data_IF_820568366918
#
_entry.id   IF_820568366918
#
_cell.length_a   1.000
_cell.length_b   1.000
_cell.length_c   1.000
_cell.angle_alpha   90.00
_cell.angle_beta   90.00
_cell.angle_gamma   90.00
#
_symmetry.space_group_name_H-M   'P 1'
#
loop_
_entity.id
_entity.type
_entity.pdbx_description
1 polymer ?
#
# COMPACT_ATOMS: atom_id res chain seq x y z
N UNK A 1 62.31 2.50 14.40
CA UNK A 1 61.80 0.96 13.42
C UNK A 1 60.24 1.71 12.77
N UNK A 2 60.15 1.71 11.72
CA UNK A 2 60.06 1.15 10.85
C UNK A 2 58.81 0.66 10.56
N UNK A 3 57.57 1.08 9.47
CA UNK A 3 57.97 1.71 8.06
C UNK A 3 57.22 2.21 7.55
N UNK A 4 57.02 3.00 6.66
CA UNK A 4 56.10 3.55 5.49
C UNK A 4 55.94 2.53 4.40
N UNK A 5 54.80 2.47 3.76
CA UNK A 5 54.74 2.07 2.86
C UNK A 5 53.37 1.99 1.74
N UNK A 6 53.12 2.90 1.25
CA UNK A 6 52.64 3.45 0.23
C UNK A 6 50.87 3.62 -0.26
N UNK A 7 50.26 3.88 -1.74
CA UNK A 7 50.18 4.87 -1.73
C UNK A 7 48.84 4.67 -2.64
N UNK A 8 48.10 6.10 -2.80
CA UNK A 8 47.23 6.41 -3.77
C UNK A 8 46.06 5.69 -3.89
N UNK A 9 44.62 6.51 -3.11
CA UNK A 9 43.25 6.24 -3.59
C UNK A 9 43.14 7.77 -3.45
N UNK A 10 42.95 8.40 -4.69
CA UNK A 10 42.32 9.50 -4.74
C UNK A 10 40.97 9.61 -4.79
N UNK A 11 40.35 10.54 -4.18
CA UNK A 11 38.74 10.16 -4.43
C UNK A 11 38.37 9.96 -5.77
N UNK A 12 38.71 9.97 -6.60
CA UNK A 12 38.99 9.81 -7.80
C UNK A 12 38.39 8.09 -8.70
N UNK A 13 38.88 7.35 -7.13
CA UNK A 13 38.86 5.67 -7.23
C UNK A 13 38.26 5.03 -7.08
N UNK A 14 37.58 5.89 -6.03
CA UNK A 14 35.75 5.46 -5.15
C UNK A 14 34.97 5.85 -6.39
N UNK A 15 34.98 6.71 -7.14
CA UNK A 15 33.99 7.88 -7.67
C UNK A 15 34.05 7.34 -9.42
N UNK A 16 35.00 6.52 -9.80
CA UNK A 16 35.19 5.65 -11.01
C UNK A 16 34.53 4.85 -11.30
N UNK A 17 34.65 4.17 -10.60
CA UNK A 17 33.83 2.53 -10.67
C UNK A 17 32.44 2.29 -10.61
N UNK A 18 31.83 3.07 -10.13
CA UNK A 18 30.54 3.56 -10.07
C UNK A 18 29.66 3.79 -11.58
N UNK A 19 30.25 5.01 -12.35
CA UNK A 19 29.84 5.02 -13.37
C UNK A 19 29.88 4.22 -14.92
N UNK A 20 31.53 3.40 -14.87
CA UNK A 20 31.35 2.64 -15.83
C UNK A 20 31.28 1.13 -15.99
N UNK A 21 31.13 1.07 -14.75
CA UNK A 21 29.97 -0.13 -14.92
C UNK A 21 28.84 -0.48 -14.70
N UNK A 22 28.61 -1.68 -16.00
CA UNK A 22 27.35 -2.02 -16.31
C UNK A 22 26.04 -2.35 -15.34
N UNK A 23 25.11 -1.68 -15.33
CA UNK A 23 23.50 -2.37 -14.32
C UNK A 23 23.26 -1.97 -12.99
N UNK A 24 24.19 -1.24 -12.47
CA UNK A 24 23.28 -0.81 -11.29
C UNK A 24 22.04 -0.16 -10.96
N UNK A 25 21.50 0.42 -11.96
CA UNK A 25 19.94 0.69 -11.96
C UNK A 25 19.09 0.02 -12.51
N UNK A 26 19.88 -1.14 -12.77
CA UNK A 26 18.61 -2.24 -13.01
C UNK A 26 18.62 -3.40 -11.58
N UNK A 27 18.45 -3.11 -10.72
CA UNK A 27 18.07 -3.86 -9.63
C UNK A 27 16.92 -3.20 -8.63
N UNK A 28 17.35 -1.75 -8.50
CA UNK A 28 16.20 -1.13 -7.83
C UNK A 28 15.22 -0.31 -9.13
N UNK A 29 13.43 -0.51 -8.35
CA UNK A 29 12.47 0.23 -8.93
C UNK A 29 12.86 2.02 -8.99
N UNK A 30 14.01 2.11 -9.69
CA UNK A 30 14.71 3.54 -9.74
C UNK A 30 13.12 4.19 -10.00
N UNK A 31 12.89 5.40 -9.00
CA UNK A 31 11.82 6.43 -9.48
C UNK A 31 11.48 6.98 -10.49
N UNK A 32 10.87 7.57 -11.68
CA UNK A 32 10.73 8.33 -12.65
C UNK A 32 11.71 9.27 -12.15
N UNK A 33 11.50 10.43 -10.64
CA UNK A 33 12.27 11.14 -10.30
C UNK A 33 13.67 11.06 -10.22
N UNK A 34 14.18 9.84 -9.47
CA UNK A 34 15.65 9.50 -9.20
C UNK A 34 16.05 8.93 -10.27
N UNK A 35 15.55 8.58 -11.52
CA UNK A 35 15.66 8.43 -13.29
C UNK A 35 16.61 9.72 -13.52
N UNK A 36 15.56 10.72 -13.63
CA UNK A 36 15.50 12.05 -14.16
C UNK A 36 17.40 12.64 -13.45
N UNK A 37 17.17 12.40 -11.91
CA UNK A 37 18.46 12.86 -11.29
C UNK A 37 19.61 12.19 -11.84
N UNK A 38 19.72 10.59 -12.05
CA UNK A 38 20.31 10.29 -12.22
C UNK A 38 21.18 10.52 -13.48
N UNK A 39 20.56 10.96 -14.60
CA UNK A 39 20.61 11.67 -16.13
C UNK A 39 21.29 12.81 -15.83
N UNK A 40 20.88 13.93 -14.59
CA UNK A 40 21.63 15.27 -13.98
C UNK A 40 23.13 14.91 -13.95
N UNK A 41 23.33 14.43 -12.88
CA UNK A 41 24.36 13.74 -12.22
C UNK A 41 25.17 13.18 -13.31
N UNK A 42 24.82 12.05 -14.24
CA UNK A 42 25.76 11.49 -15.37
C UNK A 42 26.06 12.85 -16.54
N UNK A 43 25.23 13.73 -16.32
CA UNK A 43 25.72 14.50 -17.53
C UNK A 43 26.35 15.78 -16.88
N UNK A 44 27.00 15.55 -16.05
CA UNK A 44 27.63 16.44 -14.94
C UNK A 44 28.82 15.98 -14.53
N UNK A 45 29.09 14.83 -14.52
CA UNK A 45 30.10 14.09 -13.83
C UNK A 45 31.24 13.68 -14.54
N UNK A 46 30.37 12.65 -15.86
CA UNK A 46 30.72 12.54 -17.12
C UNK A 46 30.87 13.29 -18.25
N UNK A 47 30.04 14.23 -18.52
CA UNK A 47 30.29 14.91 -19.83
C UNK A 47 29.47 14.27 -21.07
N UNK A 48 28.38 13.16 -20.41
CA UNK A 48 27.84 12.11 -21.85
C UNK A 48 27.25 13.00 -22.51
N UNK A 49 27.19 12.77 -23.52
CA UNK A 49 26.42 13.44 -24.86
C UNK A 49 24.30 13.05 -24.58
N UNK A 50 23.56 13.30 -25.01
CA UNK A 50 22.09 13.06 -24.85
C UNK A 50 22.11 11.48 -25.40
N UNK A 51 22.89 11.09 -26.78
CA UNK A 51 22.68 9.94 -26.96
C UNK A 51 23.30 9.24 -26.23
N UNK A 52 24.38 9.26 -25.71
CA UNK A 52 25.15 8.32 -24.41
C UNK A 52 24.34 8.08 -23.64
N UNK A 53 23.76 8.85 -22.78
CA UNK A 53 22.72 9.09 -21.98
C UNK A 53 21.29 8.46 -22.37
N UNK A 54 20.72 8.36 -23.15
CA UNK A 54 19.92 7.56 -24.07
C UNK A 54 19.69 6.13 -24.18
N UNK A 55 21.22 5.81 -24.83
CA UNK A 55 21.54 4.43 -24.73
C UNK A 55 21.68 3.71 -23.32
N UNK A 56 22.43 4.80 -21.90
CA UNK A 56 22.63 4.35 -20.82
C UNK A 56 21.63 3.82 -20.23
N UNK A 57 20.56 4.63 -20.25
CA UNK A 57 19.38 4.69 -18.87
C UNK A 57 18.26 4.05 -19.90
N UNK A 58 18.27 3.81 -21.08
CA UNK A 58 17.78 3.04 -21.96
C UNK A 58 15.87 3.73 -22.35
N UNK A 59 16.13 5.27 -22.36
CA UNK A 59 15.10 6.27 -22.03
C UNK A 59 15.22 7.10 -23.64
N UNK A 60 13.92 7.48 -23.65
CA UNK A 60 14.46 8.52 -25.33
C UNK A 60 14.78 9.16 -25.01
N UNK A 61 15.64 10.09 -26.18
CA UNK A 61 16.51 10.83 -26.56
C UNK A 61 15.75 12.70 -25.92
N UNK A 62 14.51 12.46 -26.01
CA UNK A 62 13.76 13.86 -25.24
C UNK A 62 13.59 13.37 -24.42
N UNK A 63 13.06 12.57 -23.25
CA UNK A 63 13.23 12.41 -22.17
C UNK A 63 14.14 12.43 -21.14
N UNK A 64 15.85 12.52 -21.94
CA UNK A 64 17.52 13.00 -21.49
C UNK A 64 17.28 14.51 -21.19
N UNK A 65 16.79 15.20 -22.57
CA UNK A 65 16.50 16.13 -22.35
C UNK A 65 15.57 16.96 -22.11
N UNK A 66 14.61 16.68 -21.70
CA UNK A 66 13.67 17.28 -20.22
C UNK A 66 14.52 16.76 -19.18
N UNK A 67 15.25 15.93 -18.99
CA UNK A 67 15.90 15.82 -17.34
C UNK A 67 17.00 16.80 -17.48
N UNK A 68 17.88 16.81 -18.26
CA UNK A 68 18.92 18.28 -18.33
C UNK A 68 18.59 19.25 -18.58
N UNK A 69 17.10 19.94 -19.03
CA UNK A 69 16.96 21.04 -19.13
C UNK A 69 16.40 21.38 -17.95
N UNK A 70 16.09 20.96 -16.60
CA UNK A 70 15.15 21.26 -15.40
C UNK A 70 14.04 20.90 -15.67
N UNK A 71 13.57 20.33 -16.35
CA UNK A 71 12.23 20.51 -16.63
C UNK A 71 12.07 18.39 -15.57
N UNK A 72 11.23 18.83 -14.88
CA UNK A 72 10.44 17.67 -13.98
C UNK A 72 9.88 16.60 -14.97
N UNK A 73 9.96 15.63 -14.69
CA UNK A 73 9.40 14.39 -15.39
C UNK A 73 7.87 14.72 -15.65
N UNK A 74 7.83 14.94 -17.01
CA UNK A 74 6.03 15.17 -16.89
C UNK A 74 5.28 14.30 -16.08
N UNK A 75 4.23 14.96 -15.38
CA UNK A 75 3.23 14.39 -14.26
C UNK A 75 2.42 13.33 -15.56
N UNK A 76 2.35 12.02 -15.14
CA UNK A 76 1.86 10.82 -15.44
C UNK A 76 0.23 11.57 -15.23
N UNK A 77 -0.30 11.84 -16.47
CA UNK A 77 -1.80 11.85 -15.82
C UNK A 77 -2.57 10.96 -15.17
N UNK A 78 -2.66 11.06 -13.70
CA UNK A 78 -2.96 10.27 -12.98
C UNK A 78 -4.37 10.22 -13.70
N UNK A 79 -5.14 9.35 -14.62
CA UNK A 79 -6.52 9.11 -14.59
C UNK A 79 -7.08 9.53 -13.47
N UNK A 80 -7.76 10.43 -13.32
CA UNK A 80 -8.78 10.74 -12.44
C UNK A 80 -9.79 9.18 -12.39
N UNK A 81 -9.44 8.86 -11.19
CA UNK A 81 -10.43 7.36 -10.52
C UNK A 81 -11.86 7.42 -10.75
N UNK A 82 -12.37 6.83 -12.48
CA UNK A 82 -12.88 6.89 -13.39
C UNK A 82 -14.40 6.83 -12.78
N UNK A 83 -14.67 8.16 -12.26
CA UNK A 83 -16.31 7.85 -11.33
C UNK A 83 -17.26 7.00 -12.16
N UNK A 84 -17.57 6.05 -11.06
CA UNK A 84 -18.65 5.05 -11.50
C UNK A 84 -20.07 5.53 -11.36
N UNK A 85 -20.68 6.33 -12.30
CA UNK A 85 -21.96 6.79 -11.85
C UNK A 85 -22.70 6.57 -11.42
N UNK A 86 -23.17 5.22 -11.88
CA UNK A 86 -24.11 3.96 -12.09
C UNK A 86 -24.14 3.22 -11.02
N UNK A 87 -23.32 2.39 -10.72
CA UNK A 87 -22.77 1.19 -9.86
C UNK A 87 -22.25 1.47 -8.48
N UNK A 88 -21.26 2.97 -8.53
CA UNK A 88 -20.77 4.09 -7.65
C UNK A 88 -21.62 3.60 -5.98
N UNK A 89 -23.04 4.41 -6.55
CA UNK A 89 -23.91 4.12 -4.72
C UNK A 89 -24.40 2.29 -4.65
N UNK A 90 -24.42 1.80 -5.23
CA UNK A 90 -24.57 0.19 -4.85
C UNK A 90 -23.45 -0.49 -4.53
N UNK A 91 -22.06 -0.16 -4.75
CA UNK A 91 -21.26 -0.75 -4.80
C UNK A 91 -21.23 -1.30 -2.88
N UNK A 92 -21.31 -0.08 -2.12
CA UNK A 92 -21.44 -0.44 -1.00
C UNK A 92 -22.49 -1.42 0.41
N UNK A 93 -23.46 -1.17 -1.05
CA UNK A 93 -24.95 -2.27 -0.48
C UNK A 93 -24.42 -4.08 -0.71
N UNK A 94 -23.68 -3.69 -2.51
CA UNK A 94 -23.12 -5.37 -2.67
C UNK A 94 -22.08 -6.00 -2.12
N UNK A 95 -21.54 -5.14 -1.43
CA UNK A 95 -20.10 -5.00 -0.29
C UNK A 95 -21.01 -5.78 0.74
N UNK A 96 -22.00 -4.71 1.26
CA UNK A 96 -22.55 -5.87 3.16
C UNK A 96 -22.98 -6.82 2.36
N UNK A 97 -23.82 -7.54 1.30
CA UNK A 97 -24.88 -8.44 1.17
C UNK A 97 -23.63 -10.14 0.69
N UNK A 98 -22.50 -9.41 0.64
CA UNK A 98 -21.12 -10.50 0.10
C UNK A 98 -20.46 -10.72 1.82
N UNK A 99 -20.69 -9.75 2.76
CA UNK A 99 -20.08 -9.83 3.95
C UNK A 99 -21.19 -10.76 4.81
N UNK A 100 -22.55 -10.31 4.77
CA UNK A 100 -23.40 -11.15 5.15
C UNK A 100 -23.51 -12.96 4.49
N UNK A 101 -23.28 -12.56 3.50
CA UNK A 101 -22.96 -14.23 2.58
C UNK A 101 -21.73 -14.86 2.95
N UNK A 102 -20.59 -13.99 3.37
CA UNK A 102 -19.84 -14.78 4.18
C UNK A 102 -19.92 -16.13 5.28
N UNK A 103 -21.00 -15.10 6.42
CA UNK A 103 -21.54 -16.19 7.80
C UNK A 103 -22.53 -17.03 7.53
N UNK A 104 -22.95 -17.27 6.44
CA UNK A 104 -24.18 -18.29 5.31
C UNK A 104 -23.37 -19.48 5.34
N UNK A 105 -23.81 -20.56 5.15
CA UNK A 105 -23.46 -21.98 4.54
C UNK A 105 -23.68 -21.73 3.35
N UNK A 106 -22.57 -22.32 2.51
CA UNK A 106 -22.23 -22.49 0.97
C UNK A 106 -23.19 -22.11 0.02
N UNK A 107 -24.55 -23.08 0.35
CA UNK A 107 -25.56 -23.26 -0.14
C UNK A 107 -26.45 -22.41 0.04
N UNK A 108 -26.76 -21.26 0.85
CA UNK A 108 -27.44 -19.40 1.32
C UNK A 108 -26.77 -18.93 0.85
N UNK A 109 -25.34 -18.78 0.09
CA UNK A 109 -24.69 -17.75 -0.24
C UNK A 109 -25.20 -16.94 -1.54
N UNK A 110 -25.82 -15.95 -1.72
CA UNK A 110 -26.19 -14.83 -3.00
C UNK A 110 -24.99 -15.00 -4.26
N UNK A 111 -25.58 -15.51 -5.26
CA UNK A 111 -24.91 -15.21 -6.65
C UNK A 111 -25.45 -14.00 -7.26
N UNK A 112 -24.00 -13.49 -7.97
CA UNK A 112 -24.06 -12.16 -8.60
C UNK A 112 -25.79 -11.83 -9.17
N UNK A 113 -26.25 -13.17 -9.91
CA UNK A 113 -27.55 -13.14 -10.76
C UNK A 113 -28.41 -12.99 -9.92
N UNK A 114 -28.81 -13.09 -8.12
CA UNK A 114 -29.56 -13.10 -7.32
C UNK A 114 -29.40 -11.51 -6.40
N UNK A 115 -27.98 -11.34 -6.12
CA UNK A 115 -27.61 -9.97 -5.92
C UNK A 115 -28.33 -8.78 -7.09
N UNK A 116 -28.03 -9.38 -8.35
CA UNK A 116 -29.12 -8.28 -9.04
C UNK A 116 -30.41 -8.25 -8.84
N UNK A 117 -31.10 -9.65 -9.11
CA UNK A 117 -32.71 -9.40 -9.40
C UNK A 117 -33.38 -8.40 -8.27
N UNK A 118 -32.24 -8.86 -6.45
CA UNK A 118 -32.20 -8.22 -5.14
C UNK A 118 -32.46 -6.51 -5.26
N UNK A 119 -31.15 -6.62 -6.13
CA UNK A 119 -31.30 -4.63 -6.66
C UNK A 119 -32.38 -4.73 -7.33
N UNK A 120 -32.78 -5.25 -8.32
CA UNK A 120 -33.64 -4.63 -8.87
C UNK A 120 -34.99 -4.09 -8.30
N UNK A 121 -35.89 -5.43 -7.76
CA UNK A 121 -36.81 -5.80 -6.89
C UNK A 121 -36.91 -4.44 -6.01
N UNK A 122 -35.82 -4.28 -4.89
CA UNK A 122 -35.52 -3.70 -3.62
C UNK A 122 -35.79 -2.20 -3.70
N UNK A 123 -34.74 -1.54 -4.73
CA UNK A 123 -34.56 0.03 -5.40
C UNK A 123 -34.58 0.38 -6.75
N UNK A 124 -35.49 -0.36 -7.04
CA UNK A 124 -36.02 -0.09 -8.69
C UNK A 124 -34.90 0.19 -9.17
N UNK A 125 -33.51 -0.57 -9.57
CA UNK A 125 -32.16 -0.01 -9.96
C UNK A 125 -31.65 -0.44 -11.05
N UNK A 126 -32.22 0.01 -12.34
CA UNK A 126 -31.72 -0.57 -14.11
C UNK A 126 -30.09 -0.34 -13.92
N UNK A 127 -29.72 -1.50 -13.62
CA UNK A 127 -28.01 -2.43 -13.89
C UNK A 127 -27.85 -3.40 -14.41
N UNK A 128 -27.09 -3.11 -15.31
CA UNK A 128 -27.40 -4.75 -15.92
C UNK A 128 -26.35 -5.77 -15.35
N UNK A 129 -26.78 -6.96 -15.61
CA UNK A 129 -26.21 -7.70 -14.91
C UNK A 129 -24.82 -8.36 -15.07
N UNK A 130 -24.27 -7.63 -16.20
CA UNK A 130 -22.85 -7.76 -16.32
C UNK A 130 -22.07 -6.74 -15.64
N UNK A 131 -22.52 -5.73 -15.45
CA UNK A 131 -21.99 -4.74 -14.52
C UNK A 131 -22.24 -5.32 -13.29
N UNK A 132 -22.82 -5.51 -12.78
CA UNK A 132 -22.95 -6.23 -11.31
C UNK A 132 -22.50 -7.69 -11.12
N UNK A 133 -22.05 -8.41 -11.75
CA UNK A 133 -20.91 -9.48 -11.71
C UNK A 133 -19.65 -8.73 -11.76
N UNK A 134 -19.31 -7.85 -12.74
CA UNK A 134 -17.79 -7.11 -12.74
C UNK A 134 -18.22 -6.59 -11.32
N UNK A 135 -18.70 -5.97 -10.53
CA UNK A 135 -18.60 -5.05 -8.98
C UNK A 135 -18.77 -6.86 -7.78
N UNK A 136 -19.16 -7.66 -8.26
CA UNK A 136 -19.13 -8.43 -7.32
C UNK A 136 -17.99 -9.47 -7.66
N UNK A 137 -17.24 -9.64 -8.88
CA UNK A 137 -16.18 -9.76 -8.69
C UNK A 137 -15.07 -9.16 -8.41
N UNK A 138 -14.76 -7.91 -8.68
CA UNK A 138 -13.65 -6.85 -7.50
C UNK A 138 -14.29 -6.99 -6.52
N UNK A 139 -15.15 -6.65 -5.91
CA UNK A 139 -15.60 -6.89 -4.47
C UNK A 139 -15.03 -8.24 -3.65
N UNK A 140 -15.15 -9.01 -4.48
CA UNK A 140 -15.08 -10.54 -3.95
C UNK A 140 -13.41 -10.35 -4.09
N UNK A 141 -12.85 -10.01 -5.03
CA UNK A 141 -11.16 -9.99 -5.35
C UNK A 141 -10.98 -8.95 -4.25
N UNK A 142 -11.33 -7.87 -3.37
CA UNK A 142 -11.26 -6.90 -2.88
C UNK A 142 -11.69 -7.18 -1.17
N UNK A 143 -12.50 -8.32 -0.98
CA UNK A 143 -13.04 -9.04 0.03
C UNK A 143 -11.59 -10.65 0.75
N UNK A 144 -11.54 -11.00 -0.87
CA UNK A 144 -10.40 -12.29 -0.34
C UNK A 144 -9.21 -11.06 -0.14
N UNK A 145 -8.79 -9.68 -0.60
CA UNK A 145 -7.58 -9.17 -0.23
C UNK A 145 -7.59 -8.93 0.76
N UNK A 146 -9.11 -8.69 1.58
CA UNK A 146 -9.01 -8.94 2.60
C UNK A 146 -8.19 -10.42 3.06
N UNK A 147 -7.73 -10.84 3.69
CA UNK A 147 -6.86 -12.46 3.91
C UNK A 147 -7.75 -13.35 3.66
N UNK A 148 -7.38 -13.79 3.02
CA UNK A 148 -8.23 -15.35 2.97
C UNK A 148 -8.62 -16.31 4.46
N UNK A 149 -7.34 -15.78 5.54
CA UNK A 149 -7.45 -16.61 6.42
C UNK A 149 -8.55 -15.67 7.25
N UNK A 150 -8.63 -14.08 7.11
CA UNK A 150 -9.78 -13.74 8.16
C UNK A 150 -10.98 -14.17 7.76
N UNK A 151 -11.10 -14.44 5.93
CA UNK A 151 -12.62 -14.91 5.52
C UNK A 151 -12.75 -16.38 6.20
N UNK A 152 -11.80 -17.38 6.25
CA UNK A 152 -11.94 -18.32 6.93
C UNK A 152 -12.21 -18.79 8.21
N UNK A 153 -11.22 -17.65 9.02
CA UNK A 153 -11.69 -17.65 10.72
C UNK A 153 -11.98 -15.83 10.72
N UNK A 154 -13.31 -15.94 10.64
CA UNK A 154 -13.98 -14.23 11.10
C UNK A 154 -13.91 -14.20 12.35
N UNK A 155 -13.80 -14.93 13.15
CA UNK A 155 -13.78 -14.99 14.46
C UNK A 155 -12.69 -14.75 15.41
N UNK A 156 -11.28 -14.64 14.68
CA UNK A 156 -9.82 -14.45 15.02
C UNK A 156 -9.34 -12.90 14.85
N UNK A 157 -9.28 -12.67 15.75
CA UNK A 157 -8.95 -11.25 16.03
C UNK A 157 -7.36 -11.09 15.62
N UNK A 158 -6.70 -11.74 15.85
CA UNK A 158 -5.18 -11.23 15.75
C UNK A 158 -4.63 -11.37 14.09
N UNK A 159 -5.96 -12.22 13.14
CA UNK A 159 -5.89 -12.37 11.66
C UNK A 159 -6.36 -11.17 11.15
N UNK A 160 -7.58 -10.39 11.87
CA UNK A 160 -7.95 -9.15 11.13
C UNK A 160 -7.17 -8.36 11.31
N UNK A 161 -5.99 -8.27 12.59
CA UNK A 161 -5.34 -7.17 13.15
C UNK A 161 -4.11 -7.57 12.01
N UNK A 162 -3.41 -8.57 11.95
CA UNK A 162 -2.44 -8.98 10.87
C UNK A 162 -2.88 -8.23 9.40
N UNK A 163 -3.69 -8.54 8.95
CA UNK A 163 -3.97 -8.09 7.60
C UNK A 163 -4.25 -6.81 7.38
N UNK A 164 -5.20 -6.22 8.54
CA UNK A 164 -5.40 -5.01 8.59
C UNK A 164 -3.62 -3.94 8.65
N UNK A 165 -2.98 -3.77 9.12
CA UNK A 165 -1.75 -3.40 9.02
C UNK A 165 -0.97 -3.41 8.16
N UNK A 166 -1.23 -4.85 7.41
CA UNK A 166 -0.56 -5.44 5.92
C UNK A 166 -1.38 -4.23 4.69
N UNK A 167 -2.36 -4.26 5.02
CA UNK A 167 -3.39 -3.31 3.95
C UNK A 167 -3.54 -1.59 4.26
N UNK A 168 -2.54 -0.90 5.70
CA UNK A 168 -2.72 0.31 5.89
C UNK A 168 -1.86 0.92 4.59
N UNK A 169 -1.00 0.58 4.20
CA UNK A 169 -0.06 1.52 2.88
C UNK A 169 -0.58 1.77 1.56
N UNK A 170 -1.95 0.20 1.53
CA UNK A 170 -3.10 0.50 0.32
C UNK A 170 -3.85 1.10 0.28
N UNK A 171 -4.82 0.54 1.48
CA UNK A 171 -6.38 1.29 1.47
C UNK A 171 -6.30 1.53 3.11
N UNK A 172 -6.13 2.51 3.57
CA UNK A 172 -5.95 3.18 5.42
C UNK A 172 -7.40 2.92 5.95
N UNK A 173 -8.35 3.39 5.02
CA UNK A 173 -9.68 3.39 5.45
C UNK A 173 -9.53 1.68 5.93
N UNK A 174 -10.19 0.78 4.88
CA UNK A 174 -10.21 -0.29 5.42
C UNK A 174 -9.40 -1.19 6.10
N UNK A 175 -8.55 -0.72 6.15
CA UNK A 175 -7.25 -1.02 6.92
C UNK A 175 -8.38 -1.19 8.59
N UNK A 176 -8.30 0.58 8.93
CA UNK A 176 -8.56 1.22 10.03
C UNK A 176 -10.15 0.28 10.70
N UNK A 177 -11.00 -0.29 9.53
CA UNK A 177 -12.10 -1.12 9.74
C UNK A 177 -11.67 -2.74 10.07
N UNK A 178 -10.78 -2.71 10.22
CA UNK A 178 -10.18 -4.25 10.35
C UNK A 178 -9.36 -4.84 11.67
N UNK A 179 -8.52 -3.21 11.81
CA UNK A 179 -8.02 -3.06 13.18
C UNK A 179 -9.21 -3.07 14.19
N UNK A 180 -10.12 -2.04 14.36
CA UNK A 180 -11.57 -2.07 14.85
C UNK A 180 -12.03 -3.14 14.80
N UNK A 181 -12.13 -4.25 13.84
CA UNK A 181 -12.96 -5.92 14.27
C UNK A 181 -11.85 -6.02 14.84
N UNK A 182 -10.56 -6.35 14.37
CA UNK A 182 -9.36 -7.20 15.46
C UNK A 182 -9.40 -6.65 16.73
N UNK A 183 -9.82 -5.66 17.19
CA UNK A 183 -10.12 -5.50 19.19
C UNK A 183 -11.65 -5.75 19.49
N UNK A 184 -12.73 -5.83 18.65
CA UNK A 184 -13.90 -6.12 18.97
C UNK A 184 -13.94 -7.74 19.35
N UNK A 185 -13.03 -8.62 18.41
CA UNK A 185 -12.95 -10.13 18.73
C UNK A 185 -11.72 -10.84 19.48
N UNK A 186 -10.65 -9.60 19.27
CA UNK A 186 -9.67 -10.33 20.44
C UNK A 186 -9.56 -8.85 21.55
N UNK A 187 -10.92 -8.58 22.45
CA UNK A 187 -10.11 -7.33 23.22
C UNK A 187 -9.23 -7.43 24.12
N UNK A 188 -9.31 -8.57 24.98
CA UNK A 188 -7.80 -8.44 25.77
C UNK A 188 -6.57 -8.79 25.29
N UNK A 189 -6.27 -8.25 23.77
CA UNK A 189 -4.60 -8.70 23.07
C UNK A 189 -4.33 -7.10 23.07
N UNK A 190 -3.37 -7.29 23.82
CA UNK A 190 -2.61 -5.84 23.82
C UNK A 190 -1.63 -5.13 22.47
N UNK A 191 -1.35 -5.76 22.00
CA UNK A 191 -0.93 -5.62 20.47
C UNK A 191 -1.86 -5.04 19.39
N UNK A 192 -2.76 -6.00 19.72
CA UNK A 192 -3.71 -5.31 18.30
C UNK A 192 -4.19 -3.82 19.02
N UNK A 193 -4.24 -3.19 20.25
CA UNK A 193 -4.13 -1.61 20.53
C UNK A 193 -3.63 -1.06 20.12
N UNK A 194 -2.09 -1.56 20.43
CA UNK A 194 -1.10 -0.50 19.98
C UNK A 194 -0.94 -0.42 18.46
N UNK A 195 -1.42 -1.45 17.51
CA UNK A 195 -1.28 -1.71 16.08
C UNK A 195 -2.64 -0.75 15.35
N UNK A 196 -3.57 -0.80 16.02
CA UNK A 196 -4.45 0.64 15.80
C UNK A 196 -3.94 1.91 16.22
N UNK A 197 -3.38 2.31 17.60
CA UNK A 197 -2.90 3.30 17.71
C UNK A 197 -1.99 4.00 16.69
N UNK A 198 -1.43 2.68 15.96
CA UNK A 198 0.17 3.06 15.11
C UNK A 198 -0.18 3.49 14.11
N UNK A 199 -1.51 2.73 13.54
CA UNK A 199 -2.45 3.31 12.47
C UNK A 199 -2.75 4.16 11.99
N UNK A 200 -3.32 4.36 13.58
CA UNK A 200 -4.15 6.59 13.50
C UNK A 200 -2.72 7.24 13.15
N UNK A 201 -2.02 7.25 13.71
CA UNK A 201 -0.46 7.98 13.67
C UNK A 201 -0.07 8.03 12.53
N UNK A 202 0.12 6.72 11.69
CA UNK A 202 0.51 6.44 10.70
C UNK A 202 -0.61 7.51 9.17
N UNK A 203 -1.43 7.88 10.21
CA UNK A 203 -2.95 8.27 8.74
C UNK A 203 -2.87 10.05 9.16
N UNK A 204 -2.16 10.00 10.20
CA UNK A 204 -2.48 12.02 10.83
C UNK A 204 -3.43 12.22 11.59
N UNK A 205 -4.10 11.06 12.05
CA UNK A 205 -5.26 11.03 12.98
C UNK A 205 -4.56 10.97 14.56
N UNK A 206 -3.95 12.29 15.07
CA UNK A 206 -3.19 12.36 16.02
C UNK A 206 -4.05 12.42 17.29
N UNK A 207 -5.57 13.09 17.10
CA UNK A 207 -6.44 12.81 18.50
C UNK A 207 -6.85 11.49 18.32
N UNK A 208 -7.27 10.70 17.91
CA UNK A 208 -7.57 9.63 18.03
C UNK A 208 -6.94 8.22 17.93
N UNK A 209 -5.09 8.60 17.83
CA UNK A 209 -4.35 8.11 18.22
C UNK A 209 -3.77 8.35 20.07
N UNK A 210 -3.93 9.57 20.28
CA UNK A 210 -3.68 9.79 21.70
C UNK A 210 -4.90 8.68 22.77
N UNK A 211 -6.34 9.36 22.17
CA UNK A 211 -7.20 8.97 22.76
C UNK A 211 -7.44 6.90 22.78
N UNK A 212 -6.54 6.34 21.98
CA UNK A 212 -6.45 4.73 22.22
C UNK A 212 -5.38 4.59 22.88
N UNK A 213 -3.97 5.66 22.77
CA UNK A 213 -2.54 5.24 24.19
C UNK A 213 -3.08 5.76 25.54
N UNK A 214 -4.35 6.75 25.80
CA UNK A 214 -4.88 6.87 26.87
C UNK A 214 -5.34 5.61 27.24
N UNK A 215 -6.47 5.15 26.67
CA UNK A 215 -6.90 4.08 27.03
C UNK A 215 -6.44 2.16 26.87
N UNK A 216 -5.46 2.31 26.31
CA UNK A 216 -4.56 1.43 26.87
C UNK A 216 -3.68 1.16 27.84
N UNK A 217 -3.00 2.62 28.06
CA UNK A 217 -2.42 3.37 29.51
C UNK A 217 -3.06 3.18 30.73
N UNK A 218 -4.80 3.17 30.71
CA UNK A 218 -5.46 2.96 31.98
C UNK A 218 -5.42 1.26 31.81
N UNK A 219 -5.49 0.63 31.46
CA UNK A 219 -6.27 -1.25 30.95
C UNK A 219 -4.05 -1.35 30.83
N UNK A 220 -3.09 -0.69 31.01
CA UNK A 220 -1.90 -1.47 30.90
C UNK A 220 -1.69 -1.47 32.83
N UNK A 221 -2.23 -1.11 33.93
CA UNK A 221 -1.73 -1.09 34.96
C UNK A 221 -1.76 -3.01 35.64
N UNK A 222 -2.58 -3.60 35.07
CA UNK A 222 -2.59 -5.37 35.11
C UNK A 222 -1.36 -5.86 34.21
N UNK A 223 -0.69 -5.68 33.30
CA UNK A 223 0.42 -6.07 32.33
C UNK A 223 1.77 -6.80 33.16
N UNK A 224 2.19 -7.70 32.76
CA UNK A 224 3.18 -8.26 32.97
C UNK A 224 4.04 -6.97 32.82
N UNK A 225 5.09 -6.51 33.72
CA UNK A 225 6.56 -5.60 32.58
C UNK A 225 7.21 -6.28 31.74
N UNK A 226 7.42 -5.94 30.32
CA UNK A 226 8.40 -6.60 29.49
C UNK A 226 7.21 -7.39 28.86
N UNK A 227 6.16 -7.40 28.90
CA UNK A 227 5.11 -7.41 27.64
C UNK A 227 4.31 -6.80 26.19
N UNK A 228 5.14 -5.37 26.43
CA UNK A 228 4.62 -4.83 25.66
C UNK A 228 5.43 -4.49 23.90
N UNK A 229 4.66 -5.65 23.55
CA UNK A 229 5.28 -5.26 21.79
C UNK A 229 4.60 -4.14 21.16
N UNK A 230 5.51 -3.55 21.06
CA UNK A 230 5.54 -2.06 19.86
C UNK A 230 6.57 -2.97 18.58
N UNK A 231 5.65 -2.64 17.47
CA UNK A 231 6.03 -3.26 16.92
C UNK A 231 6.78 -1.60 15.79
N UNK A 232 8.31 -1.57 16.37
CA UNK A 232 8.79 -0.79 15.79
C UNK A 232 9.13 -0.95 14.32
N UNK A 233 8.32 -0.22 13.80
CA UNK A 233 8.63 0.14 12.57
C UNK A 233 9.41 1.55 11.15
N UNK A 234 10.45 1.68 11.91
CA UNK A 234 11.01 2.71 10.84
C UNK A 234 10.49 2.83 9.43
#
# INVERSE_FOLDING_TARGET
MLVWLGPTLSIDSLYRDSYLGRHWWRRERVSKVGLYENIRLARRDAGLSVRKLAVRFRVHRREVRLAVNGDGPSPRAVSARRTRPVSGPWREWIRQVLIDDGDAPRKQRHTAKRIWERLAAEHDVKISLSRVRSVVAELRAELAAVDVSAVIEPKNGILHNNWAFCMLPRDPTSALAGLDRGELLAVSDPPLWCNRAAAWFKTGKFRECLDVCDSVSARATTWEPGSAFLWDVV
#
